data_IF_744757207816
#
_entry.id   IF_744757207816
#
_cell.length_a   1.000
_cell.length_b   1.000
_cell.length_c   1.000
_cell.angle_alpha   90.00
_cell.angle_beta   90.00
_cell.angle_gamma   90.00
#
_symmetry.space_group_name_H-M   'P 1'
#
loop_
_entity.id
_entity.type
_entity.pdbx_description
1 polymer ?
#
# COMPACT_ATOMS: atom_id res chain seq x y z
N UNK A 1 -18.79 -6.86 -6.55
CA UNK A 1 -18.41 -8.12 -6.95
C UNK A 1 -16.62 -8.36 -6.66
N UNK A 2 -16.53 -9.53 -6.88
CA UNK A 2 -15.08 -9.53 -7.21
C UNK A 2 -15.31 -8.57 -8.56
N UNK A 3 -14.33 -7.73 -8.79
CA UNK A 3 -13.93 -7.09 -9.68
C UNK A 3 -14.00 -7.87 -11.05
N UNK A 4 -12.86 -8.92 -10.86
CA UNK A 4 -12.95 -9.43 -12.50
C UNK A 4 -14.13 -10.45 -12.71
N UNK A 5 -14.90 -11.15 -11.95
CA UNK A 5 -16.19 -11.76 -12.28
C UNK A 5 -17.24 -10.76 -12.78
N UNK A 6 -17.54 -10.04 -11.80
CA UNK A 6 -18.62 -8.87 -12.34
C UNK A 6 -18.57 -8.33 -13.33
N UNK A 7 -17.37 -7.75 -13.28
CA UNK A 7 -17.09 -6.30 -14.50
C UNK A 7 -16.32 -6.58 -16.00
N UNK A 8 -15.36 -8.34 -15.66
CA UNK A 8 -14.50 -8.55 -16.27
C UNK A 8 -14.42 -9.53 -17.30
N UNK A 9 -15.20 -10.80 -16.19
CA UNK A 9 -15.85 -12.13 -17.21
C UNK A 9 -16.48 -12.07 -18.11
N UNK A 10 -17.30 -11.47 -18.23
CA UNK A 10 -18.65 -11.55 -19.38
C UNK A 10 -17.91 -10.83 -20.22
N UNK A 11 -17.06 -10.06 -20.66
CA UNK A 11 -16.33 -9.83 -21.76
C UNK A 11 -15.27 -10.31 -22.38
N UNK A 12 -15.17 -10.56 -23.88
CA UNK A 12 -14.57 -11.17 -24.40
C UNK A 12 -12.98 -10.52 -24.19
N UNK A 13 -11.80 -11.25 -24.33
CA UNK A 13 -10.52 -10.62 -23.52
C UNK A 13 -10.47 -9.80 -22.36
N UNK A 14 -11.41 -10.17 -21.71
CA UNK A 14 -11.80 -9.16 -20.21
C UNK A 14 -10.79 -9.44 -19.09
N UNK A 15 -9.84 -10.69 -18.72
CA UNK A 15 -8.49 -10.81 -18.44
C UNK A 15 -7.00 -9.33 -18.64
N UNK A 16 -7.02 -9.46 -20.23
CA UNK A 16 -6.12 -8.46 -20.90
C UNK A 16 -6.95 -7.27 -20.20
N UNK A 17 -8.02 -6.84 -20.60
CA UNK A 17 -8.87 -5.46 -20.42
C UNK A 17 -8.62 -5.42 -18.79
N UNK A 18 -8.83 -6.08 -17.94
CA UNK A 18 -8.76 -6.22 -16.44
C UNK A 18 -7.19 -5.52 -15.87
N UNK A 19 -5.88 -6.45 -16.49
CA UNK A 19 -4.74 -6.30 -16.24
C UNK A 19 -4.62 -4.88 -16.92
N UNK A 20 -5.18 -4.50 -17.94
CA UNK A 20 -4.38 -3.23 -18.51
C UNK A 20 -4.88 -1.86 -17.64
N UNK A 21 -6.31 -2.52 -17.28
CA UNK A 21 -7.07 -1.24 -16.28
C UNK A 21 -6.33 -0.97 -14.98
N UNK A 22 -5.87 -2.26 -14.34
CA UNK A 22 -4.83 -2.22 -13.13
C UNK A 22 -3.73 -1.12 -13.48
N UNK A 23 -3.30 -1.66 -14.68
CA UNK A 23 -1.71 -1.04 -15.07
C UNK A 23 -2.17 0.31 -15.13
N UNK A 24 -3.02 0.84 -15.36
CA UNK A 24 -3.34 2.26 -15.95
C UNK A 24 -3.78 3.03 -14.54
N UNK A 25 -4.32 2.17 -13.65
CA UNK A 25 -4.85 2.76 -12.53
C UNK A 25 -3.86 2.90 -11.48
N UNK A 26 -2.39 2.11 -11.67
CA UNK A 26 -1.45 2.49 -10.62
C UNK A 26 -0.72 2.87 -11.07
N UNK A 27 0.02 2.31 -12.63
CA UNK A 27 1.64 3.36 -12.79
C UNK A 27 1.64 4.78 -13.40
N UNK A 28 0.44 5.45 -13.87
CA UNK A 28 1.25 6.73 -14.63
C UNK A 28 0.60 7.74 -13.37
N UNK A 29 0.30 7.36 -12.52
CA UNK A 29 0.59 8.39 -11.12
C UNK A 29 1.95 7.82 -10.45
N UNK A 30 1.62 6.83 -9.89
CA UNK A 30 3.17 6.51 -9.64
C UNK A 30 4.32 6.75 -9.72
N UNK A 31 3.83 6.83 -11.63
CA UNK A 31 5.64 6.93 -12.14
C UNK A 31 5.77 8.86 -12.38
N UNK A 32 4.62 9.39 -12.32
CA UNK A 32 4.42 10.89 -12.08
C UNK A 32 5.05 11.40 -10.52
N UNK A 33 4.48 10.41 -9.37
CA UNK A 33 4.85 10.80 -8.52
C UNK A 33 6.54 10.41 -8.04
N UNK A 34 6.96 9.31 -8.53
CA UNK A 34 8.23 8.80 -8.60
C UNK A 34 9.50 10.10 -8.97
N UNK A 35 9.13 10.60 -10.54
CA UNK A 35 9.60 11.37 -11.12
C UNK A 35 9.72 12.31 -9.84
N UNK A 36 8.86 12.78 -9.74
CA UNK A 36 8.18 14.16 -8.63
C UNK A 36 9.38 14.36 -7.41
N UNK A 37 9.62 12.82 -6.88
CA UNK A 37 10.62 12.50 -5.62
C UNK A 37 12.04 12.22 -6.30
N UNK A 38 12.45 11.96 -7.56
CA UNK A 38 13.53 12.12 -7.67
C UNK A 38 14.30 13.61 -7.94
N UNK A 39 13.16 14.42 -8.66
CA UNK A 39 13.66 15.29 -9.00
C UNK A 39 14.15 16.33 -7.49
N UNK A 40 13.13 16.51 -6.39
CA UNK A 40 12.92 16.24 -5.10
C UNK A 40 14.15 16.19 -4.34
N UNK A 41 14.81 14.63 -4.85
CA UNK A 41 15.94 14.24 -3.98
C UNK A 41 17.17 14.32 -4.87
N UNK A 42 17.25 15.09 -6.49
CA UNK A 42 18.34 15.22 -6.79
C UNK A 42 18.28 16.56 -6.45
N UNK A 43 17.50 17.67 -6.01
CA UNK A 43 17.15 19.41 -5.86
C UNK A 43 17.95 19.25 -4.43
N UNK A 44 17.67 18.40 -3.63
CA UNK A 44 18.32 18.23 -1.90
C UNK A 44 19.62 17.83 -1.91
N UNK A 45 19.72 16.37 -3.07
CA UNK A 45 21.41 15.94 -2.99
C UNK A 45 22.31 17.41 -4.08
N UNK A 46 21.80 18.31 -4.38
CA UNK A 46 22.64 19.35 -5.11
C UNK A 46 22.75 20.73 -3.87
N UNK A 47 21.85 21.09 -3.60
CA UNK A 47 21.39 22.49 -2.86
C UNK A 47 21.49 22.32 -1.19
N UNK A 48 21.16 21.34 -0.75
CA UNK A 48 20.90 21.04 0.72
C UNK A 48 22.30 21.12 1.28
N UNK A 49 22.54 21.19 2.69
CA UNK A 49 23.50 20.64 3.28
C UNK A 49 23.39 19.48 3.85
N UNK A 50 24.79 18.70 3.28
CA UNK A 50 24.17 17.21 3.55
C UNK A 50 23.35 16.22 2.47
N UNK A 51 23.20 16.75 1.31
CA UNK A 51 22.44 15.99 0.05
C UNK A 51 21.22 15.20 0.71
N UNK A 52 20.94 14.75 -0.17
CA UNK A 52 20.17 13.42 0.17
C UNK A 52 20.88 11.72 0.13
N UNK A 53 20.41 11.53 1.60
CA UNK A 53 21.24 10.09 1.79
C UNK A 53 20.52 8.74 0.62
N UNK A 54 19.46 9.23 0.00
CA UNK A 54 19.48 8.01 -0.98
C UNK A 54 20.05 7.96 -2.31
N UNK A 55 20.38 9.31 -2.53
CA UNK A 55 20.97 9.43 -3.51
C UNK A 55 22.36 9.45 -3.69
N UNK A 56 23.10 9.90 -2.60
CA UNK A 56 24.48 9.23 -1.64
C UNK A 56 24.69 7.76 -1.54
N UNK A 57 23.76 7.32 -1.30
CA UNK A 57 24.13 5.53 -1.20
C UNK A 57 23.65 5.00 -2.05
N UNK A 58 23.29 5.25 -3.15
CA UNK A 58 22.99 4.39 -4.11
C UNK A 58 24.29 5.17 -5.54
N UNK A 59 24.80 6.40 -4.78
CA UNK A 59 26.05 6.89 -5.63
C UNK A 59 27.13 5.83 -5.23
N UNK A 60 26.92 5.83 -4.02
CA UNK A 60 28.36 4.92 -3.11
C UNK A 60 28.18 3.62 -3.87
N UNK A 61 27.16 2.83 -3.97
CA UNK A 61 26.78 1.53 -4.77
C UNK A 61 27.88 1.48 -6.34
N UNK A 62 27.45 1.81 -7.11
CA UNK A 62 28.30 2.67 -7.89
C UNK A 62 29.36 2.87 -8.51
N UNK A 63 30.18 3.90 -7.05
CA UNK A 63 31.30 4.13 -7.40
C UNK A 63 32.33 2.82 -6.65
N UNK A 64 31.83 1.71 -5.61
CA UNK A 64 31.95 0.27 -5.11
C UNK A 64 31.92 -0.74 -6.25
N UNK A 65 31.19 -0.50 -6.95
CA UNK A 65 31.27 -1.12 -8.64
C UNK A 65 29.71 -2.53 -8.19
N UNK A 66 29.45 -1.95 -7.19
CA UNK A 66 27.81 -2.78 -7.15
C UNK A 66 26.57 -2.37 -8.17
N UNK A 67 27.38 -2.66 -9.60
CA UNK A 67 26.18 -1.91 -10.27
C UNK A 67 25.07 -3.16 -10.64
N UNK A 68 24.98 -4.06 -10.07
CA UNK A 68 23.95 -5.28 -10.16
C UNK A 68 22.98 -5.04 -9.54
N UNK A 69 23.40 -4.67 -8.40
CA UNK A 69 22.87 -4.20 -7.00
C UNK A 69 22.17 -2.90 -7.19
N UNK A 70 22.40 -1.76 -8.15
CA UNK A 70 21.96 -0.97 -7.97
C UNK A 70 21.02 -0.82 -9.19
N UNK A 71 21.19 -1.94 -10.01
CA UNK A 71 20.40 -2.03 -11.17
C UNK A 71 19.46 -2.45 -10.79
N UNK A 72 18.97 -3.90 -9.97
CA UNK A 72 17.89 -4.25 -9.83
C UNK A 72 17.63 -3.30 -8.44
N UNK A 73 17.68 -2.75 -7.81
CA UNK A 73 17.07 -1.45 -6.89
C UNK A 73 16.10 -0.51 -8.15
N UNK A 74 16.93 -0.52 -9.52
CA UNK A 74 15.82 0.49 -10.13
C UNK A 74 15.11 0.00 -10.76
N UNK A 75 15.37 -1.29 -11.39
CA UNK A 75 14.25 -2.10 -12.03
C UNK A 75 13.21 -2.29 -10.93
N UNK A 76 13.13 -3.00 -9.56
CA UNK A 76 12.52 -2.86 -8.77
C UNK A 76 11.52 -1.64 -8.53
N UNK A 77 12.04 -0.62 -8.52
CA UNK A 77 11.80 0.50 -7.97
C UNK A 77 10.58 0.88 -9.19
N UNK A 78 11.49 1.35 -10.55
CA UNK A 78 10.38 1.55 -11.32
C UNK A 78 8.90 0.54 -12.24
N UNK A 79 9.58 -0.44 -12.09
CA UNK A 79 8.30 -1.58 -12.31
C UNK A 79 7.46 -1.64 -11.22
N UNK A 80 8.07 -1.63 -9.83
CA UNK A 80 7.40 -1.63 -8.88
C UNK A 80 7.06 -3.32 -8.73
N UNK A 81 8.06 -3.67 -8.91
CA UNK A 81 8.00 -5.48 -9.04
C UNK A 81 8.97 -5.51 -7.66
N UNK A 82 8.91 -6.38 -6.60
CA UNK A 82 9.74 -6.60 -5.58
C UNK A 82 10.17 -5.45 -4.55
N UNK A 83 9.53 -4.37 -4.52
CA UNK A 83 10.09 -3.00 -4.17
C UNK A 83 9.77 -3.51 -2.46
N UNK A 84 9.20 -4.74 -1.93
CA UNK A 84 8.77 -4.82 -0.42
C UNK A 84 9.99 -5.49 -0.43
N UNK A 85 10.86 -6.19 -0.86
CA UNK A 85 12.00 -7.82 -0.91
C UNK A 85 13.10 -6.64 -0.32
N UNK A 86 13.43 -5.41 -0.89
CA UNK A 86 14.57 -4.56 0.18
C UNK A 86 14.90 -4.56 1.83
N UNK A 87 13.12 -4.52 2.10
CA UNK A 87 13.10 -4.36 3.46
C UNK A 87 13.14 -5.79 4.16
N UNK A 88 13.42 -7.36 3.82
CA UNK A 88 14.15 -8.28 4.14
C UNK A 88 15.43 -8.16 4.44
N UNK A 89 16.29 -7.13 3.50
CA UNK A 89 17.74 -7.21 3.70
C UNK A 89 18.13 -6.09 4.20
N UNK A 90 19.43 -6.32 4.81
CA UNK A 90 20.26 -5.52 5.10
C UNK A 90 21.73 -4.77 4.23
N UNK A 91 22.28 -4.37 4.25
CA UNK A 91 23.13 -3.70 3.49
C UNK A 91 24.39 -3.48 3.86
N UNK A 92 25.66 -4.00 3.61
CA UNK A 92 27.22 -3.59 4.43
C UNK A 92 28.06 -3.58 3.19
N UNK A 93 28.65 -2.46 3.34
CA UNK A 93 29.62 -1.92 1.90
C UNK A 93 30.90 -3.90 1.65
N UNK A 94 31.14 -4.24 3.11
CA UNK A 94 32.21 -5.52 2.33
C UNK A 94 31.31 -6.36 1.87
N UNK A 95 30.13 -6.58 2.57
CA UNK A 95 29.37 -8.03 2.04
C UNK A 95 28.18 -8.04 1.46
N UNK A 96 27.87 -7.08 0.95
CA UNK A 96 26.45 -6.33 0.10
C UNK A 96 25.35 -6.69 1.05
N UNK A 97 24.86 -7.03 0.04
CA UNK A 97 22.89 -7.40 1.21
C UNK A 97 22.67 -9.08 1.20
N UNK A 98 22.44 -8.34 2.54
CA UNK A 98 22.10 -9.94 3.75
C UNK A 98 21.13 -9.99 4.10
N UNK A 99 20.55 -11.21 4.01
CA UNK A 99 19.47 -11.74 5.13
C UNK A 99 19.58 -11.42 6.70
N UNK A 100 20.48 -10.47 6.75
CA UNK A 100 21.06 -9.79 8.45
C UNK A 100 20.07 -8.80 8.87
N UNK A 101 19.12 -8.89 10.00
CA UNK A 101 17.87 -8.02 10.26
C UNK A 101 18.31 -7.53 11.28
N UNK A 102 18.79 -7.19 12.49
CA UNK A 102 19.21 -6.90 13.37
C UNK A 102 18.29 -5.20 14.01
N UNK A 103 17.35 -4.95 14.97
CA UNK A 103 16.86 -4.07 14.80
C UNK A 103 17.68 -2.44 15.61
N UNK A 104 18.99 -3.56 15.93
CA UNK A 104 20.17 -2.78 16.44
C UNK A 104 20.84 -2.45 15.35
N UNK A 105 21.19 -1.76 14.15
CA UNK A 105 21.97 -1.59 13.44
C UNK A 105 23.27 -0.28 14.22
N UNK A 106 23.89 -1.11 15.21
CA UNK A 106 24.82 -0.40 15.64
C UNK A 106 26.11 -0.75 14.41
N UNK A 107 27.11 0.11 14.30
CA UNK A 107 28.11 0.08 12.87
C UNK A 107 27.46 0.36 11.83
N UNK A 108 27.82 -0.42 10.75
CA UNK A 108 28.01 -0.02 9.00
C UNK A 108 27.09 -0.65 8.32
N UNK A 109 26.34 -1.62 9.11
CA UNK A 109 25.38 -2.14 8.58
C UNK A 109 23.50 -0.78 8.54
N UNK A 110 23.17 -1.14 7.26
CA UNK A 110 22.11 -0.21 6.56
C UNK A 110 21.05 -1.08 6.00
N UNK A 111 19.55 -0.66 6.66
CA UNK A 111 18.54 -1.46 5.57
C UNK A 111 17.82 -1.08 4.21
N UNK A 112 17.93 -1.98 3.75
CA UNK A 112 17.79 -1.83 2.29
C UNK A 112 16.88 -1.34 2.01
N UNK A 113 15.93 -1.13 2.53
CA UNK A 113 15.01 -0.04 1.91
C UNK A 113 15.42 1.75 1.79
N UNK A 114 16.36 1.73 2.65
CA UNK A 114 17.34 3.07 2.62
C UNK A 114 17.89 3.65 1.40
N UNK A 115 17.78 2.24 0.37
CA UNK A 115 18.21 3.10 -1.04
C UNK A 115 17.22 2.77 -2.18
N UNK A 116 15.86 3.15 -1.61
CA UNK A 116 14.30 3.43 -2.05
C UNK A 116 14.24 4.54 -1.91
N UNK A 117 14.08 5.15 -3.40
CA UNK A 117 13.28 6.79 -3.29
C UNK A 117 12.21 6.35 -2.48
N UNK A 118 10.98 5.66 -3.06
CA UNK A 118 9.94 5.40 -2.52
C UNK A 118 9.71 4.40 -1.61
N UNK A 119 9.68 4.30 -0.43
CA UNK A 119 10.40 3.04 -0.02
C UNK A 119 8.49 2.46 0.39
N UNK A 120 7.76 3.41 0.79
CA UNK A 120 6.44 3.18 1.27
C UNK A 120 5.59 2.53 0.32
N UNK A 121 5.64 2.34 -1.37
CA UNK A 121 5.65 1.99 -2.33
C UNK A 121 5.39 0.25 -2.42
N UNK A 122 6.53 -0.46 -1.39
CA UNK A 122 5.59 -1.95 -1.13
C UNK A 122 4.84 -2.40 -0.95
N UNK A 123 3.34 -1.53 -0.45
CA UNK A 123 2.17 -1.81 -0.56
C UNK A 123 1.64 -2.11 -1.92
N UNK A 124 2.30 -1.01 -2.93
CA UNK A 124 1.66 -1.50 -4.28
C UNK A 124 2.53 -2.69 -5.21
N UNK A 125 3.75 -3.38 -4.68
CA UNK A 125 4.49 -4.05 -5.18
C UNK A 125 3.09 -5.43 -4.59
N UNK A 126 2.77 -5.46 -3.34
CA UNK A 126 1.73 -6.33 -3.12
C UNK A 126 0.72 -6.34 -3.51
N UNK A 127 0.17 -5.40 -3.77
CA UNK A 127 -1.23 -5.04 -4.71
C UNK A 127 -1.01 -5.67 -6.28
N UNK A 128 0.04 -5.75 -6.58
CA UNK A 128 0.30 -5.66 -8.14
C UNK A 128 0.53 -7.77 -7.66
N UNK A 129 1.22 -8.20 -6.67
CA UNK A 129 1.46 -9.40 -6.23
C UNK A 129 -0.04 -10.36 -6.31
N UNK A 130 -0.79 -9.75 -5.53
CA UNK A 130 -2.15 -9.88 -5.03
C UNK A 130 -3.00 -9.99 -6.96
N UNK A 131 -2.85 -8.72 -7.60
CA UNK A 131 -3.35 -9.15 -8.86
C UNK A 131 -2.95 -9.99 -9.88
N UNK A 132 -1.59 -10.66 -9.66
CA UNK A 132 -1.34 -11.41 -10.59
C UNK A 132 -2.00 -13.06 -9.94
N UNK A 133 -2.45 -13.25 -9.09
CA UNK A 133 -3.45 -14.20 -8.40
C UNK A 133 -4.38 -14.23 -8.36
N UNK A 134 -4.95 -12.66 -8.76
CA UNK A 134 -6.80 -12.69 -8.53
C UNK A 134 -6.91 -13.58 -9.40
N UNK A 135 -6.39 -14.27 -10.49
CA UNK A 135 -7.54 -15.38 -11.36
C UNK A 135 -7.81 -16.18 -10.84
N UNK A 136 -6.57 -16.92 -10.22
CA UNK A 136 -6.52 -18.35 -9.41
C UNK A 136 -7.17 -18.15 -8.26
N UNK A 137 -7.11 -17.42 -6.94
CA UNK A 137 -8.06 -17.01 -6.27
C UNK A 137 -9.44 -16.98 -6.00
N UNK A 138 -9.75 -16.31 -7.44
CA UNK A 138 -10.92 -16.31 -7.19
C UNK A 138 -12.17 -17.37 -7.43
N UNK A 139 -11.24 -18.54 -8.14
CA UNK A 139 -11.54 -19.85 -7.91
C UNK A 139 -11.62 -20.90 -7.25
N UNK A 140 -11.09 -20.53 -6.31
CA UNK A 140 -10.63 -21.22 -5.30
C UNK A 140 -12.48 -21.19 -4.32
N UNK A 141 -12.25 -22.77 -3.97
CA UNK A 141 -13.62 -22.48 -2.97
C UNK A 141 -13.28 -21.81 -1.66
N UNK A 142 -14.65 -21.56 -1.00
CA UNK A 142 -14.14 -20.97 0.67
C UNK A 142 -13.49 -21.74 1.22
N UNK A 143 -13.45 -23.42 1.65
CA UNK A 143 -12.48 -24.14 2.20
C UNK A 143 -10.99 -23.83 2.19
N UNK A 144 -10.84 -23.36 0.43
CA UNK A 144 -9.19 -22.81 0.35
C UNK A 144 -8.65 -21.60 0.78
N UNK A 145 -10.09 -20.41 0.49
CA UNK A 145 -9.35 -19.23 1.00
C UNK A 145 -9.46 -18.87 2.69
N UNK A 146 -10.04 -19.91 3.24
CA UNK A 146 -9.95 -19.82 4.45
C UNK A 146 -8.86 -20.63 5.04
N UNK A 147 -8.34 -21.88 4.18
CA UNK A 147 -7.14 -22.60 4.32
C UNK A 147 -5.62 -21.77 4.21
N UNK A 148 -5.86 -20.82 3.22
CA UNK A 148 -5.05 -19.64 2.69
C UNK A 148 -4.57 -18.80 4.35
N UNK A 149 -5.44 -18.22 4.40
CA UNK A 149 -6.04 -17.45 5.57
C UNK A 149 -5.19 -17.71 7.09
N UNK A 150 -5.59 -19.39 7.25
CA UNK A 150 -4.75 -19.96 8.54
C UNK A 150 -3.50 -20.50 8.29
N UNK A 151 -3.02 -20.67 7.03
CA UNK A 151 -2.00 -20.90 6.53
C UNK A 151 -1.05 -20.04 6.68
N UNK A 152 -1.03 -18.85 6.21
CA UNK A 152 -0.51 -17.25 6.86
C UNK A 152 -0.76 -16.97 8.08
N UNK A 153 -2.02 -17.36 8.63
CA UNK A 153 -1.64 -17.09 10.42
C UNK A 153 -0.47 -18.42 10.90
N UNK A 154 -0.63 -19.31 10.50
CA UNK A 154 0.26 -20.15 10.78
C UNK A 154 1.80 -19.85 10.79
N UNK A 155 2.29 -19.72 9.48
CA UNK A 155 3.64 -19.54 8.96
C UNK A 155 3.63 -17.87 9.64
N UNK A 156 3.10 -17.14 9.59
CA UNK A 156 3.80 -15.77 10.96
C UNK A 156 4.25 -16.62 11.91
N UNK A 157 2.87 -16.93 12.76
CA UNK A 157 2.50 -17.10 14.18
C UNK A 157 4.49 -18.29 14.41
N UNK A 158 4.93 -19.32 13.90
CA UNK A 158 5.92 -19.99 13.52
C UNK A 158 7.35 -19.62 12.80
N UNK A 159 7.07 -18.23 11.80
CA UNK A 159 8.10 -17.99 11.41
C UNK A 159 9.61 -17.16 12.08
N UNK A 160 9.47 -16.87 13.14
CA UNK A 160 10.01 -16.72 14.62
C UNK A 160 10.86 -17.81 15.15
N UNK A 161 10.32 -18.82 15.49
CA UNK A 161 11.14 -19.93 15.61
C UNK A 161 11.75 -20.99 14.76
N UNK A 162 11.83 -20.23 13.55
CA UNK A 162 13.01 -20.71 12.10
C UNK A 162 13.87 -19.92 11.67
N UNK A 163 13.75 -18.55 11.78
CA UNK A 163 14.80 -17.58 11.37
C UNK A 163 15.21 -16.52 12.45
N UNK A 164 15.61 -15.61 12.17
CA UNK A 164 16.09 -14.14 13.09
C UNK A 164 14.95 -13.60 13.95
N UNK A 165 14.14 -13.66 14.84
CA UNK A 165 13.29 -12.86 15.29
C UNK A 165 13.02 -11.38 14.42
N UNK A 166 14.26 -10.58 14.41
CA UNK A 166 13.65 -9.10 13.91
C UNK A 166 13.62 -9.69 12.28
N UNK A 167 14.00 -10.38 11.44
CA UNK A 167 13.59 -10.78 10.01
C UNK A 167 12.69 -11.35 9.81
N UNK A 168 11.98 -12.30 10.91
CA UNK A 168 10.46 -12.35 10.93
C UNK A 168 9.42 -11.44 10.93
N UNK A 169 10.02 -10.27 12.35
CA UNK A 169 9.11 -9.09 11.92
C UNK A 169 8.79 -8.63 10.62
N UNK A 170 9.71 -7.85 9.98
CA UNK A 170 10.01 -7.69 8.51
C UNK A 170 9.62 -8.09 7.63
N UNK A 171 9.51 -9.66 7.82
CA UNK A 171 8.95 -10.06 6.69
C UNK A 171 7.23 -10.41 7.11
N UNK A 172 6.85 -11.10 8.19
CA UNK A 172 5.45 -10.50 8.59
C UNK A 172 4.77 -9.25 7.76
N UNK A 173 5.40 -8.40 7.96
CA UNK A 173 5.27 -6.60 7.41
C UNK A 173 5.46 -6.23 6.13
N UNK A 174 6.27 -6.94 5.42
CA UNK A 174 6.22 -6.64 4.14
C UNK A 174 6.59 -7.95 3.08
N UNK A 175 6.46 -8.37 3.52
CA UNK A 175 6.49 -10.10 2.57
C UNK A 175 5.75 -10.39 1.72
N UNK A 176 5.58 -10.27 0.65
CA UNK A 176 3.90 -9.94 -0.27
C UNK A 176 3.39 -11.58 -0.01
N UNK A 177 3.60 -12.91 -0.34
CA UNK A 177 3.04 -13.64 -0.03
C UNK A 177 2.39 -14.10 1.44
N UNK A 178 2.81 -13.28 2.85
CA UNK A 178 2.36 -13.34 3.77
C UNK A 178 1.55 -12.47 3.99
N UNK A 179 1.47 -11.43 3.32
CA UNK A 179 -0.30 -10.56 2.81
C UNK A 179 -1.15 -11.31 2.62
N UNK A 180 -1.43 -12.42 1.73
CA UNK A 180 -2.09 -12.86 0.75
C UNK A 180 -2.97 -13.46 1.90
N UNK A 181 -2.83 -13.60 3.45
CA UNK A 181 -3.98 -13.46 3.96
C UNK A 181 -5.16 -12.60 4.08
N UNK A 182 -4.30 -11.48 4.33
CA UNK A 182 -5.60 -10.28 4.21
C UNK A 182 -6.36 -10.46 2.95
N UNK A 183 -5.16 -10.48 1.70
CA UNK A 183 -6.45 -10.47 0.19
C UNK A 183 -7.80 -11.70 0.31
N UNK A 184 -7.17 -12.02 1.40
CA UNK A 184 -7.73 -13.79 0.82
C UNK A 184 -8.84 -13.53 1.83
N UNK A 185 -8.90 -12.83 3.05
CA UNK A 185 -10.03 -12.58 4.12
C UNK A 185 -11.03 -11.57 3.62
N UNK A 186 -10.35 -10.31 2.02
CA UNK A 186 -11.32 -9.84 2.01
C UNK A 186 -12.01 -10.59 0.98
N UNK A 187 -11.80 -11.26 0.15
CA UNK A 187 -12.55 -12.21 -0.62
C UNK A 187 -13.56 -13.01 0.16
N UNK A 188 -13.30 -13.93 1.05
CA UNK A 188 -14.35 -14.34 2.17
C UNK A 188 -15.02 -13.40 2.38
N UNK A 189 -14.76 -12.10 3.30
CA UNK A 189 -15.67 -11.07 3.05
C UNK A 189 -16.63 -10.58 2.56
N UNK A 190 -16.32 -11.06 0.89
CA UNK A 190 -17.45 -10.50 -0.26
C UNK A 190 -18.24 -11.40 -0.48
N UNK A 191 -17.91 -12.82 -0.25
CA UNK A 191 -18.67 -13.70 -0.10
C UNK A 191 -19.68 -14.28 1.27
N UNK A 192 -19.19 -14.08 1.87
CA UNK A 192 -20.42 -13.72 2.82
C UNK A 192 -20.99 -12.54 3.12
N UNK A 193 -20.72 -11.82 2.49
CA UNK A 193 -21.80 -10.43 2.14
C UNK A 193 -22.54 -10.39 0.95
N UNK A 194 -22.15 -11.25 -0.20
CA UNK A 194 -22.90 -11.37 -0.96
C UNK A 194 -24.16 -12.45 -1.05
N UNK A 195 -23.72 -13.34 0.16
CA UNK A 195 -24.92 -14.44 0.20
C UNK A 195 -25.87 -13.86 1.76
N UNK A 196 -25.49 -13.17 2.55
CA UNK A 196 -26.06 -12.32 3.16
C UNK A 196 -26.67 -10.95 3.48
N UNK A 197 -26.58 -10.19 2.20
CA UNK A 197 -26.76 -9.08 1.64
C UNK A 197 -28.04 -8.59 2.11
N UNK A 198 -29.01 -8.96 2.29
CA UNK A 198 -30.28 -7.88 2.96
C UNK A 198 -30.45 -8.15 4.45
N UNK A 199 -29.96 -9.16 5.19
CA UNK A 199 -29.47 -9.20 6.60
C UNK A 199 -28.31 -8.01 7.10
N UNK A 200 -27.08 -7.86 6.32
CA UNK A 200 -26.12 -6.92 6.37
C UNK A 200 -26.64 -5.71 6.24
N UNK A 201 -26.88 -5.63 4.97
CA UNK A 201 -27.18 -3.96 4.29
C UNK A 201 -28.32 -3.39 5.15
N UNK A 202 -29.39 -4.17 5.06
CA UNK A 202 -30.44 -3.19 5.98
C UNK A 202 -31.12 -3.79 7.40
N UNK A 203 -30.13 -4.97 7.69
CA UNK A 203 -30.31 -5.12 9.09
C UNK A 203 -29.56 -4.70 10.15
N UNK A 204 -30.12 -4.68 11.72
CA UNK A 204 -29.01 -4.01 12.52
C UNK A 204 -27.74 -4.68 12.45
N UNK A 205 -27.49 -5.81 12.29
CA UNK A 205 -26.29 -6.77 12.34
C UNK A 205 -25.23 -5.67 11.68
N UNK A 206 -25.21 -4.96 10.62
CA UNK A 206 -24.22 -4.17 9.73
C UNK A 206 -24.16 -3.22 10.39
N UNK A 207 -25.64 -2.45 11.02
CA UNK A 207 -24.79 -0.99 11.73
C UNK A 207 -24.04 -1.51 13.17
N UNK A 208 -23.98 -2.88 13.57
CA UNK A 208 -23.35 -3.07 15.21
C UNK A 208 -21.96 -3.44 14.48
N UNK A 209 -21.96 -3.88 13.00
CA UNK A 209 -20.41 -4.50 12.46
C UNK A 209 -19.53 -2.87 12.55
N UNK A 210 -20.15 -2.04 11.94
CA UNK A 210 -19.58 -0.63 11.64
C UNK A 210 -20.08 0.25 13.29
N UNK A 211 -20.48 0.30 13.93
CA UNK A 211 -20.01 0.51 15.47
C UNK A 211 -19.20 0.51 16.10
N UNK A 212 -19.02 -1.57 15.88
CA UNK A 212 -17.41 -1.80 16.89
C UNK A 212 -16.47 -1.73 16.16
N UNK A 213 -16.44 -1.49 14.38
CA UNK A 213 -15.20 -0.61 14.02
C UNK A 213 -14.95 0.40 14.56
N UNK A 214 -15.89 1.41 14.63
CA UNK A 214 -16.14 2.70 15.08
C UNK A 214 -15.14 2.16 16.88
N UNK A 215 -16.02 1.65 17.37
CA UNK A 215 -15.28 1.83 18.95
C UNK A 215 -14.10 1.09 19.16
N UNK A 216 -13.82 -0.05 18.02
CA UNK A 216 -12.19 -0.59 18.10
C UNK A 216 -11.16 0.40 17.73
N UNK A 217 -11.99 1.01 16.73
CA UNK A 217 -11.02 2.27 15.86
C UNK A 217 -10.59 3.22 17.39
N UNK A 218 -11.35 3.79 17.56
CA UNK A 218 -11.49 5.36 18.25
C UNK A 218 -10.89 4.48 19.98
N UNK A 219 -11.62 3.52 20.29
CA UNK A 219 -10.75 2.83 21.52
C UNK A 219 -9.50 2.27 21.67
N UNK A 220 -9.00 2.43 20.46
CA UNK A 220 -7.90 1.44 19.71
C UNK A 220 -6.11 1.27 20.98
N UNK A 221 -6.06 3.03 21.29
CA UNK A 221 -4.70 2.90 22.41
C UNK A 221 -6.05 2.50 24.18
N UNK A 222 -6.69 2.62 24.16
CA UNK A 222 -7.13 1.76 25.42
C UNK A 222 -6.80 0.42 25.32
N UNK A 223 -7.65 -0.23 24.07
CA UNK A 223 -8.12 -1.75 24.26
C UNK A 223 -6.87 -1.97 24.12
N UNK A 224 -5.78 -1.63 23.41
CA UNK A 224 -4.28 -1.77 22.99
C UNK A 224 -3.67 -2.21 24.37
N UNK A 225 -3.44 -1.31 25.54
CA UNK A 225 -3.46 -2.01 26.53
C UNK A 225 -3.30 -3.33 27.48
N UNK A 226 -4.82 -3.67 26.72
CA UNK A 226 -5.09 -5.22 26.77
C UNK A 226 -4.58 -6.02 26.65
N UNK A 227 -4.04 -6.04 25.23
CA UNK A 227 -3.48 -6.68 24.43
C UNK A 227 -3.22 -6.33 23.27
N UNK A 228 -2.42 -5.74 22.81
CA UNK A 228 -2.22 -4.72 21.64
C UNK A 228 -2.13 -6.19 20.57
N UNK A 229 -1.71 -7.12 20.43
CA UNK A 229 -2.01 -8.35 19.44
C UNK A 229 -3.08 -8.72 19.36
N UNK A 230 -4.12 -8.80 20.33
CA UNK A 230 -5.09 -9.09 20.37
C UNK A 230 -6.58 -7.61 19.73
N UNK A 231 -6.30 -6.98 19.87
CA UNK A 231 -6.67 -5.44 19.72
C UNK A 231 -6.44 -5.60 18.02
N UNK A 232 -5.59 -5.44 17.63
CA UNK A 232 -5.05 -5.68 16.37
C UNK A 232 -5.54 -6.49 15.69
N UNK A 233 -5.43 -7.84 16.15
CA UNK A 233 -5.76 -9.33 14.81
C UNK A 233 -7.69 -8.43 15.34
N UNK A 234 -8.72 -8.00 16.35
CA UNK A 234 -9.75 -7.78 16.30
C UNK A 234 -10.06 -7.11 15.08
N UNK A 235 -9.26 -5.63 15.42
CA UNK A 235 -9.14 -4.52 14.32
C UNK A 235 -9.46 -5.09 12.86
N UNK A 236 -8.38 -6.01 12.38
CA UNK A 236 -8.11 -6.62 11.08
C UNK A 236 -9.25 -7.65 10.75
N UNK A 237 -9.75 -8.58 11.67
CA UNK A 237 -10.74 -9.10 11.46
C UNK A 237 -12.41 -8.37 11.21
N UNK A 238 -12.14 -7.12 11.92
CA UNK A 238 -14.12 -6.51 12.24
C UNK A 238 -13.49 -5.80 11.01
N UNK A 239 -12.94 -5.16 10.58
CA UNK A 239 -12.98 -3.81 9.35
C UNK A 239 -12.74 -4.96 8.11
N UNK A 240 -11.82 -6.00 7.66
CA UNK A 240 -12.29 -7.47 6.79
C UNK A 240 -14.24 -7.31 6.80
N UNK A 241 -14.83 -7.16 7.33
CA UNK A 241 -16.13 -8.01 7.48
C UNK A 241 -16.93 -6.22 7.44
N UNK A 242 -16.33 -5.48 8.07
CA UNK A 242 -17.52 -4.16 8.27
C UNK A 242 -17.21 -2.99 6.99
N UNK A 243 -16.23 -3.69 6.20
CA UNK A 243 -15.98 -2.87 5.27
C UNK A 243 -16.86 -2.79 4.08
N UNK A 244 -17.33 -4.16 3.85
CA UNK A 244 -18.42 -4.21 2.64
C UNK A 244 -19.55 -3.48 2.66
N UNK A 245 -19.93 -3.53 4.14
CA UNK A 245 -20.92 -3.20 4.72
C UNK A 245 -21.30 -1.40 4.54
N UNK A 246 -20.05 -1.17 5.25
CA UNK A 246 -19.86 0.71 5.61
C UNK A 246 -19.98 0.95 4.00
N UNK A 247 -19.01 0.50 2.51
CA UNK A 247 -19.14 1.37 1.35
C UNK A 247 -20.49 0.71 1.03
N UNK A 248 -21.62 -0.35 1.11
CA UNK A 248 -22.62 -0.58 0.64
C UNK A 248 -23.50 0.53 1.20
N UNK A 249 -23.24 1.22 2.55
CA UNK A 249 -24.04 1.87 3.13
C UNK A 249 -23.70 3.82 2.60
N UNK A 250 -22.76 3.83 2.14
CA UNK A 250 -22.16 5.31 2.22
C UNK A 250 -21.82 5.66 0.38
N UNK A 251 -22.21 4.42 -0.21
CA UNK A 251 -22.32 3.91 -1.70
C UNK A 251 -22.49 5.50 -2.65
N UNK A 252 -23.96 6.50 -2.01
CA UNK A 252 -24.38 6.95 -2.68
C UNK A 252 -24.50 8.67 -2.08
N UNK A 253 -23.17 8.31 -0.73
CA UNK A 253 -22.81 9.83 -0.49
C UNK A 253 -21.57 10.47 -1.08
N UNK A 254 -21.91 11.38 -1.87
CA UNK A 254 -21.19 12.33 -3.10
C UNK A 254 -19.78 12.65 -2.23
N UNK A 255 -19.78 13.55 -1.40
CA UNK A 255 -18.34 13.91 -0.63
C UNK A 255 -17.59 12.57 0.06
N UNK A 256 -18.10 11.94 0.56
CA UNK A 256 -17.67 10.14 0.92
C UNK A 256 -16.66 9.84 -0.28
N UNK A 257 -17.66 9.68 -1.64
CA UNK A 257 -16.63 9.24 -2.70
C UNK A 257 -15.88 10.35 -3.59
N UNK A 258 -15.59 11.61 -2.97
CA UNK A 258 -15.06 12.19 -3.22
C UNK A 258 -13.62 12.24 -2.62
N UNK A 259 -13.40 12.02 -1.38
CA UNK A 259 -12.52 11.64 -0.21
C UNK A 259 -11.94 10.34 -0.29
N UNK A 260 -12.75 8.88 -0.88
CA UNK A 260 -12.12 7.73 -1.43
C UNK A 260 -11.03 7.93 -2.75
N UNK A 261 -12.00 8.67 -3.33
CA UNK A 261 -10.95 9.31 -4.93
C UNK A 261 -9.72 10.03 -4.94
N UNK A 262 -9.21 10.86 -3.48
CA UNK A 262 -8.18 11.45 -2.92
C UNK A 262 -7.20 10.24 -2.24
N UNK A 263 -7.50 9.32 -1.86
CA UNK A 263 -7.05 8.51 -0.93
C UNK A 263 -5.87 7.25 -1.97
N UNK A 264 -5.63 7.79 -2.84
CA UNK A 264 -4.61 6.82 -3.34
C UNK A 264 -3.80 7.84 -3.56
N UNK A 265 -3.93 9.20 -4.25
CA UNK A 265 -2.59 10.31 -4.76
C UNK A 265 -2.45 10.88 -3.38
N UNK A 266 -3.34 10.48 -2.43
CA UNK A 266 -2.91 11.41 -0.88
C UNK A 266 -2.07 10.43 -0.44
N UNK A 267 -1.89 8.54 -0.66
CA UNK A 267 -1.17 7.71 0.15
C UNK A 267 0.18 7.80 -1.21
N UNK A 268 0.33 8.48 -2.14
CA UNK A 268 1.40 8.60 -2.86
C UNK A 268 2.29 9.59 -2.41
N UNK A 269 1.93 10.68 -2.55
CA UNK A 269 2.64 12.30 -2.46
C UNK A 269 2.90 12.53 -0.81
N UNK A 270 1.77 11.79 0.50
CA UNK A 270 2.28 11.97 1.59
C UNK A 270 3.53 11.94 1.95
N UNK A 271 4.80 11.03 1.67
CA UNK A 271 5.90 10.51 2.09
C UNK A 271 7.10 11.67 1.55
N UNK A 272 6.69 12.12 -0.05
CA UNK A 272 7.26 13.32 -0.18
C UNK A 272 7.27 14.40 0.29
N UNK A 273 6.02 14.71 0.53
CA UNK A 273 5.51 16.21 1.38
C UNK A 273 6.07 16.10 2.55
N UNK A 274 6.31 15.27 3.23
CA UNK A 274 6.63 14.83 4.70
C UNK A 274 8.57 15.37 4.60
N UNK A 275 8.90 14.79 3.74
CA UNK A 275 10.35 14.61 3.74
C UNK A 275 10.92 16.26 3.27
N UNK A 276 10.30 17.17 2.17
CA UNK A 276 10.24 18.04 1.56
C UNK A 276 10.25 19.07 3.00
N UNK A 277 9.02 18.95 3.64
CA UNK A 277 9.00 19.57 4.60
C UNK A 277 9.66 19.89 5.63
N UNK A 278 10.11 18.21 5.91
CA UNK A 278 11.23 18.21 7.08
C UNK A 278 12.38 18.79 6.42
N UNK A 279 12.69 19.11 5.39
CA UNK A 279 14.22 19.42 4.93
C UNK A 279 14.34 21.08 4.46
N UNK A 280 12.80 21.80 4.30
CA UNK A 280 12.84 23.14 4.35
C UNK A 280 12.35 23.97 4.60
N UNK A 281 11.68 23.36 6.46
CA UNK A 281 11.42 24.10 7.56
C UNK A 281 12.41 23.88 8.71
N UNK A 282 13.25 24.44 8.93
CA UNK A 282 14.26 24.15 9.95
C UNK A 282 13.13 24.31 11.15
N UNK A 283 13.50 23.25 12.51
CA UNK A 283 13.12 23.08 13.33
C UNK A 283 13.02 24.28 14.39
N UNK A 284 14.19 24.72 14.08
CA UNK A 284 14.32 26.08 15.03
C UNK A 284 13.33 27.17 14.49
N UNK A 285 13.12 27.46 12.95
CA UNK A 285 11.87 27.93 12.56
C UNK A 285 10.40 28.20 13.14
N UNK A 286 10.31 27.46 13.78
CA UNK A 286 9.13 26.60 14.76
C UNK A 286 8.79 26.68 15.75
N UNK A 287 10.63 26.92 16.77
CA UNK A 287 10.33 27.24 18.16
C UNK A 287 10.94 25.72 18.77
N UNK A 288 10.82 24.48 18.13
CA UNK A 288 10.92 23.39 18.48
C UNK A 288 12.66 22.88 18.21
N UNK A 289 13.02 21.83 19.04
CA UNK A 289 14.21 21.20 18.87
C UNK A 289 14.07 20.09 18.12
N UNK A 290 13.27 19.51 18.03
CA UNK A 290 12.71 18.33 16.47
C UNK A 290 11.75 19.12 15.58
N UNK A 291 11.81 18.91 14.43
CA UNK A 291 10.60 19.03 13.73
C UNK A 291 9.68 18.63 13.91
N UNK A 292 9.49 16.88 14.64
CA UNK A 292 8.57 16.47 14.36
C UNK A 292 7.94 16.85 15.78
N UNK A 293 8.10 17.04 16.85
CA UNK A 293 7.50 17.90 17.97
C UNK A 293 6.55 19.10 17.68
N UNK A 294 6.92 19.68 16.57
CA UNK A 294 5.73 21.04 16.31
C UNK A 294 4.35 20.41 15.77
N UNK A 295 3.19 20.96 16.84
CA UNK A 295 2.01 20.87 16.21
C UNK A 295 1.42 21.08 14.98
N UNK A 296 2.13 22.20 14.65
CA UNK A 296 2.10 22.86 12.99
C UNK A 296 2.42 21.66 11.74
N UNK A 297 3.82 20.77 12.37
CA UNK A 297 3.65 19.95 11.43
C UNK A 297 2.57 18.97 10.86
N UNK A 298 2.24 18.11 11.44
CA UNK A 298 1.40 17.46 10.81
C UNK A 298 0.21 18.65 10.51
N UNK A 299 0.10 19.25 10.29
CA UNK A 299 -0.89 20.13 9.97
C UNK A 299 -0.64 20.56 8.39
N UNK A 300 0.74 21.02 8.73
CA UNK A 300 1.35 21.73 6.76
C UNK A 300 0.97 20.25 6.36
N UNK A 301 1.51 19.01 6.78
CA UNK A 301 1.83 17.92 6.20
C UNK A 301 0.29 17.54 5.84
N UNK A 302 -0.24 17.48 6.44
CA UNK A 302 -2.16 17.40 5.37
C UNK A 302 -2.19 18.26 5.20
N UNK A 303 -2.32 19.93 4.89
CA UNK A 303 -2.56 20.51 3.77
C UNK A 303 -1.73 20.62 2.63
N UNK A 304 -0.52 20.38 2.70
CA UNK A 304 0.55 19.92 1.27
C UNK A 304 0.03 19.02 0.63
N UNK A 305 -0.18 17.77 1.32
CA UNK A 305 -0.34 15.92 0.86
C UNK A 305 -1.44 16.44 0.49
N UNK A 306 -3.15 16.81 1.20
CA UNK A 306 -3.96 17.19 0.63
C UNK A 306 -3.99 18.03 -0.73
N UNK A 307 -3.48 19.24 -0.79
CA UNK A 307 -3.27 19.63 -1.99
C UNK A 307 -2.76 19.41 -3.29
N UNK A 308 -1.72 18.76 -3.11
CA UNK A 308 -0.86 18.02 -3.91
C UNK A 308 -1.40 16.81 -4.66
N UNK A 309 -2.32 16.18 -3.37
CA UNK A 309 -3.29 14.70 -3.89
C UNK A 309 -4.50 15.35 -5.02
N UNK A 310 -4.87 16.35 -4.34
CA UNK A 310 -6.02 17.06 -5.04
C UNK A 310 -5.55 17.85 -6.30
N UNK A 311 -4.42 18.71 -6.62
CA UNK A 311 -4.15 18.36 -8.07
C UNK A 311 -4.41 17.36 -9.41
N UNK A 312 -3.40 16.17 -8.46
CA UNK A 312 -3.10 15.11 -9.26
C UNK A 312 -4.06 14.04 -9.70
N UNK A 313 -5.75 14.73 -8.55
CA UNK A 313 -6.62 13.87 -9.23
C UNK A 313 -7.43 14.58 -9.65
N UNK A 314 -7.09 16.00 -9.98
CA UNK A 314 -7.84 16.65 -10.74
C UNK A 314 -7.58 16.62 -11.93
N UNK A 315 -6.37 16.82 -12.12
CA UNK A 315 -5.39 17.13 -13.39
C UNK A 315 -5.34 15.19 -14.28
N UNK A 316 -5.10 14.30 -14.00
CA UNK A 316 -4.48 13.10 -14.12
C UNK A 316 -5.62 11.83 -13.81
N UNK A 317 -5.77 11.85 -12.68
CA UNK A 317 -6.22 10.22 -11.75
C UNK A 317 -7.94 10.45 -12.47
N UNK A 318 -8.36 12.11 -12.95
CA UNK A 318 -9.88 11.49 -12.62
C UNK A 318 -9.81 11.48 -14.78
N UNK A 319 -9.20 11.93 -15.31
CA UNK A 319 -9.20 11.91 -17.01
C UNK A 319 -8.46 10.25 -16.89
N UNK A 320 -7.50 9.93 -16.35
CA UNK A 320 -7.56 8.01 -16.52
C UNK A 320 -8.73 7.40 -16.24
N UNK A 321 -9.37 7.79 -14.55
CA UNK A 321 -10.37 6.98 -14.41
C UNK A 321 -11.57 6.75 -15.44
N UNK A 322 -12.00 7.92 -16.04
CA UNK A 322 -12.67 8.27 -16.85
C UNK A 322 -12.16 7.57 -18.38
N UNK A 323 -10.78 7.91 -18.32
CA UNK A 323 -10.53 6.39 -19.73
C UNK A 323 -11.07 5.12 -19.54
N UNK A 324 -10.60 4.95 -18.50
CA UNK A 324 -10.38 3.36 -18.26
C UNK A 324 -12.11 2.74 -18.08
N UNK A 325 -13.44 3.38 -17.73
CA UNK A 325 -14.46 3.24 -17.42
C UNK A 325 -14.84 3.27 -19.15
N UNK A 326 -14.51 3.74 -19.66
CA UNK A 326 -14.94 3.85 -21.04
C UNK A 326 -14.54 3.22 -22.24
N UNK A 327 -13.48 2.23 -21.74
CA UNK A 327 -12.78 1.22 -22.40
C UNK A 327 -13.56 0.07 -22.06
N UNK A 328 -13.99 -0.21 -20.76
CA UNK A 328 -15.24 -1.25 -20.40
C UNK A 328 -16.15 -1.39 -20.89
N UNK A 329 -16.97 0.45 -21.32
CA UNK A 329 -18.55 -0.03 -21.56
C UNK A 329 -18.59 0.02 -22.82
N UNK A 330 -17.34 0.36 -23.94
CA UNK A 330 -17.36 0.45 -25.52
C UNK A 330 -17.24 -1.61 -25.47
N UNK A 331 -16.85 -2.27 -24.84
CA UNK A 331 -16.47 -3.54 -24.87
C UNK A 331 -17.52 -4.38 -24.54
N UNK A 332 -18.10 -3.76 -23.36
CA UNK A 332 -19.81 -4.19 -22.90
C UNK A 332 -20.90 -4.08 -24.04
N UNK A 333 -20.77 -2.66 -24.94
CA UNK A 333 -21.48 -2.20 -26.09
C UNK A 333 -21.40 -3.31 -27.30
N UNK A 334 -20.38 -3.49 -27.81
CA UNK A 334 -20.12 -4.75 -28.84
C UNK A 334 -20.54 -5.76 -28.82
N UNK A 335 -20.68 -6.35 -26.94
CA UNK A 335 -21.12 -7.82 -27.17
C UNK A 335 -22.45 -7.13 -27.51
N UNK A 336 -23.50 -6.19 -26.67
CA UNK A 336 -24.69 -6.37 -27.07
C UNK A 336 -25.36 -6.31 -28.54
N UNK A 337 -24.34 -5.62 -29.08
CA UNK A 337 -24.83 -5.16 -30.58
C UNK A 337 -24.57 -6.51 -31.92
N UNK A 338 -24.08 -7.39 -31.05
CA UNK A 338 -23.65 -8.64 -31.78
C UNK A 338 -24.23 -9.83 -31.70
N UNK A 339 -25.43 -9.92 -30.55
CA UNK A 339 -26.37 -10.66 -30.01
C UNK A 339 -27.59 -10.11 -31.10
#
# INVERSE_FOLDING_TARGET
>A
GLILTEKYQPIEGGLRLFFSNRFLRIFPIFWLVFAIELIAAIGFHRFSAGGDPRLTLNGDLIRSGHYGTFGTLLVSQVSLLGTELPNLFSWNPQSGFSWHNTMETGGEWMRGWKFLLMPHSWTLSCELFFYSLVPLLNRLSTRWLVAIILGNIAVAALLPRGIDPALAEVAKDYFAPLQLGFFASGLLAYRIYARHWDWLEKGPAGTSLIVVLLVVTVGFNQLSHLSHRLTLWGLFAIGSLALPVLFARTRTIKWDRRIGDLSYPLYLVHAVVILTLHRLVPSQCLGFEDFFQSPAFPLLAILFSTALAWLLETTLDRKLDQFRQRRVQRQQASLSSGS
#
